data_IF_959644189920
#
_entry.id   IF_959644189920
#
_cell.length_a   1.000
_cell.length_b   1.000
_cell.length_c   1.000
_cell.angle_alpha   90.00
_cell.angle_beta   90.00
_cell.angle_gamma   90.00
#
_symmetry.space_group_name_H-M   'P 1'
#
loop_
_entity.id
_entity.type
_entity.pdbx_description
1 polymer ?
#
# COMPACT_ATOMS: atom_id res chain seq x y z
N UNK A 1 -29.85 7.13 11.53
CA UNK A 1 -28.81 7.72 10.55
C UNK A 1 -27.34 6.38 11.09
N UNK A 2 -27.02 5.70 10.28
CA UNK A 2 -26.16 4.76 10.40
C UNK A 2 -24.65 5.97 10.56
N UNK A 3 -23.73 5.24 11.69
CA UNK A 3 -22.75 6.30 12.13
C UNK A 3 -21.39 5.19 11.22
N UNK A 4 -20.63 6.01 10.61
CA UNK A 4 -19.17 4.88 10.44
C UNK A 4 -18.78 3.90 11.61
N UNK A 5 -18.70 4.32 12.56
CA UNK A 5 -18.59 3.12 13.33
C UNK A 5 -19.23 1.89 13.56
N UNK A 6 -20.41 2.26 12.79
CA UNK A 6 -21.53 0.51 12.65
C UNK A 6 -21.06 0.29 11.47
N UNK A 7 -20.69 0.59 10.25
CA UNK A 7 -20.01 0.38 9.47
C UNK A 7 -19.27 -1.30 9.43
N UNK A 8 -19.74 -2.50 8.67
CA UNK A 8 -19.33 -3.30 8.92
C UNK A 8 -17.75 -3.36 7.90
N UNK A 9 -17.75 -2.30 6.70
CA UNK A 9 -16.50 -2.53 5.82
C UNK A 9 -16.73 -0.53 5.43
N UNK A 10 -15.54 -0.16 5.39
CA UNK A 10 -14.99 1.18 4.90
C UNK A 10 -14.35 1.07 3.95
N UNK A 11 -14.89 1.78 2.82
CA UNK A 11 -14.35 1.66 1.90
C UNK A 11 -13.69 3.45 1.86
N UNK A 12 -12.18 3.66 1.88
CA UNK A 12 -11.93 4.84 1.22
C UNK A 12 -10.18 5.17 0.58
N UNK A 13 -10.11 6.19 0.16
CA UNK A 13 -8.98 6.89 -0.33
C UNK A 13 -8.10 6.67 0.46
N UNK A 14 -6.52 6.15 -0.17
CA UNK A 14 -5.49 6.21 0.71
C UNK A 14 -4.94 7.56 1.24
N UNK A 15 -5.49 8.75 0.50
CA UNK A 15 -5.16 10.17 1.13
C UNK A 15 -5.87 10.37 2.65
N UNK A 16 -7.37 10.23 2.33
CA UNK A 16 -8.20 10.14 3.09
C UNK A 16 -8.11 8.75 4.55
N UNK A 17 -7.35 7.91 4.19
CA UNK A 17 -6.67 6.83 5.51
C UNK A 17 -5.83 7.69 6.36
N UNK A 18 -5.10 8.59 6.26
CA UNK A 18 -4.26 9.17 6.69
C UNK A 18 -4.74 9.65 7.97
N UNK A 19 -4.51 8.68 9.15
CA UNK A 19 -4.35 9.69 10.86
C UNK A 19 -5.47 8.14 11.52
N UNK A 20 -6.23 7.63 10.13
CA UNK A 20 -6.83 6.61 10.82
C UNK A 20 -6.49 4.89 10.88
N UNK A 21 -7.34 4.37 11.24
CA UNK A 21 -6.44 2.92 11.69
C UNK A 21 -7.63 1.83 11.71
N UNK A 22 -7.30 0.79 11.34
CA UNK A 22 -7.98 -0.59 11.24
C UNK A 22 -7.64 -1.56 11.48
N UNK A 23 -7.59 -2.94 12.50
CA UNK A 23 -7.79 -3.52 12.35
C UNK A 23 -7.06 -4.82 11.82
N UNK A 24 -7.71 -4.91 10.20
CA UNK A 24 -7.07 -5.28 9.01
C UNK A 24 -7.86 -4.02 7.94
N UNK A 25 -6.87 -4.06 7.04
CA UNK A 25 -6.65 -3.23 5.59
C UNK A 25 -6.67 -3.87 4.32
N UNK A 26 -7.35 -3.77 3.49
CA UNK A 26 -6.72 -4.57 2.34
C UNK A 26 -6.44 -3.03 1.23
N UNK A 27 -5.38 -3.54 0.69
CA UNK A 27 -5.00 -2.39 -0.25
C UNK A 27 -5.41 -2.94 -1.67
N UNK A 28 -5.93 -2.88 -2.33
CA UNK A 28 -6.70 -2.49 -3.80
C UNK A 28 -5.71 -2.47 -4.60
N UNK A 29 -5.73 -3.24 -6.12
CA UNK A 29 -4.91 -2.98 -7.19
C UNK A 29 -5.42 -1.74 -8.00
N UNK A 30 -5.55 -0.64 -7.31
CA UNK A 30 -5.51 0.84 -8.13
C UNK A 30 -4.57 1.67 -8.14
N UNK A 31 -3.46 1.54 -7.39
CA UNK A 31 -1.74 1.97 -7.40
C UNK A 31 -1.17 1.64 -8.48
N UNK A 32 -0.66 2.72 -8.92
CA UNK A 32 -0.23 2.62 -10.70
C UNK A 32 1.39 1.72 -10.25
N UNK A 33 2.14 1.73 -11.37
CA UNK A 33 3.25 0.74 -11.52
C UNK A 33 4.27 1.50 -11.50
N UNK A 34 4.79 1.58 -9.30
CA UNK A 34 5.70 2.68 -9.10
C UNK A 34 7.12 2.13 -9.08
N UNK A 35 7.04 0.89 -9.98
CA UNK A 35 8.47 0.34 -10.28
C UNK A 35 8.50 0.41 -12.09
N UNK A 36 8.01 1.19 -12.45
CA UNK A 36 7.69 1.72 -13.40
C UNK A 36 9.05 2.59 -14.49
N UNK A 37 10.21 2.25 -14.91
CA UNK A 37 11.78 2.84 -14.88
C UNK A 37 11.49 4.16 -15.82
N UNK A 38 10.15 4.66 -16.65
CA UNK A 38 10.08 6.11 -17.28
C UNK A 38 8.99 7.18 -15.88
N UNK A 39 8.79 6.27 -14.85
CA UNK A 39 8.31 7.15 -13.19
C UNK A 39 9.19 8.52 -13.39
N UNK A 40 8.61 9.34 -13.21
CA UNK A 40 9.78 10.78 -12.39
C UNK A 40 9.61 10.10 -11.28
N UNK A 41 10.89 10.61 -10.68
CA UNK A 41 11.21 10.98 -8.92
C UNK A 41 10.41 11.44 -8.10
N UNK A 42 9.72 12.56 -8.46
CA UNK A 42 8.57 12.85 -7.67
C UNK A 42 7.43 12.01 -7.79
N UNK A 43 6.51 11.70 -8.56
CA UNK A 43 5.76 10.63 -8.69
C UNK A 43 5.59 9.88 -8.32
N UNK A 44 6.82 9.25 -8.44
CA UNK A 44 7.27 7.53 -7.62
C UNK A 44 7.58 8.04 -5.90
N UNK A 45 8.32 9.27 -5.68
CA UNK A 45 8.16 9.35 -4.16
C UNK A 45 6.70 9.77 -3.63
N UNK A 46 5.88 10.72 -4.43
CA UNK A 46 4.37 10.61 -3.84
C UNK A 46 3.37 9.35 -3.60
N UNK A 47 3.48 8.50 -4.78
CA UNK A 47 3.32 6.78 -5.06
C UNK A 47 3.62 5.88 -3.68
N UNK A 48 4.76 5.69 -3.09
CA UNK A 48 5.33 5.75 -1.89
C UNK A 48 4.96 5.69 -0.97
N UNK A 49 4.72 7.32 -0.70
CA UNK A 49 4.28 7.41 0.64
C UNK A 49 2.76 7.74 0.87
N UNK A 50 2.15 7.61 -0.31
CA UNK A 50 0.66 6.70 -0.47
C UNK A 50 0.46 5.30 -0.11
N UNK A 51 1.29 4.77 -0.74
CA UNK A 51 1.75 2.89 -0.66
C UNK A 51 1.77 2.69 1.04
N UNK A 52 2.86 3.24 1.44
CA UNK A 52 3.22 3.70 3.17
C UNK A 52 2.23 3.87 4.35
N UNK A 53 1.31 5.20 3.74
CA UNK A 53 0.43 5.19 4.27
C UNK A 53 -0.61 4.18 4.94
N UNK A 54 -1.07 3.83 3.33
CA UNK A 54 -1.90 2.61 3.15
C UNK A 54 -1.79 1.36 4.20
N UNK A 55 -0.52 1.42 4.05
CA UNK A 55 -0.09 0.11 4.67
C UNK A 55 0.43 0.08 6.20
N UNK A 56 0.43 1.16 6.72
CA UNK A 56 0.33 1.36 8.11
C UNK A 56 -0.81 1.66 8.92
N UNK A 57 -1.60 2.26 8.20
CA UNK A 57 -3.35 1.48 9.01
C UNK A 57 -3.61 0.49 9.41
N UNK A 58 -2.97 -0.61 9.16
CA UNK A 58 -3.23 -1.75 9.76
C UNK A 58 -2.68 -1.73 10.99
N UNK A 59 -3.16 -2.18 12.38
CA UNK A 59 -3.28 -2.69 13.28
C UNK A 59 -2.32 -4.39 13.27
N UNK A 60 -3.09 -5.01 12.63
CA UNK A 60 -2.73 -6.36 12.84
C UNK A 60 -2.84 -7.17 11.34
N UNK A 61 -3.19 -7.09 10.37
CA UNK A 61 -3.78 -7.93 9.44
C UNK A 61 -3.91 -6.78 7.60
N UNK A 62 -2.75 -6.43 7.38
CA UNK A 62 -1.90 -6.06 5.71
C UNK A 62 -2.66 -7.16 5.07
N UNK A 63 -3.53 -6.88 3.94
CA UNK A 63 -3.88 -7.68 2.76
C UNK A 63 -3.28 -6.81 1.46
N UNK A 64 -2.27 -7.43 1.24
CA UNK A 64 -1.80 -6.61 0.05
C UNK A 64 -1.84 -7.19 -1.64
N UNK A 65 -1.92 -5.52 -2.50
CA UNK A 65 -2.13 -6.18 -3.70
C UNK A 65 -1.13 -6.98 -4.28
N UNK A 66 -1.57 -6.79 -5.79
CA UNK A 66 -0.43 -7.47 -6.60
C UNK A 66 0.75 -6.84 -6.63
N UNK A 67 0.71 -5.48 -6.43
CA UNK A 67 1.69 -4.75 -6.65
C UNK A 67 3.00 -4.77 -6.04
N UNK A 68 2.85 -4.61 -4.55
CA UNK A 68 3.30 -5.28 -2.81
C UNK A 68 3.66 -6.55 -3.57
N UNK A 69 2.81 -7.47 -3.47
CA UNK A 69 3.58 -8.87 -3.80
C UNK A 69 4.94 -8.82 -5.09
N UNK A 70 4.87 -7.97 -6.32
CA UNK A 70 6.20 -7.67 -6.87
C UNK A 70 7.18 -7.19 -6.37
N UNK A 71 6.46 -5.72 -5.64
CA UNK A 71 7.97 -5.44 -5.14
C UNK A 71 8.57 -6.25 -4.13
N UNK A 72 7.98 -6.92 -3.10
CA UNK A 72 8.53 -8.13 -2.57
C UNK A 72 9.44 -9.32 -2.95
N UNK A 73 8.40 -9.34 -4.16
CA UNK A 73 9.65 -10.68 -5.26
C UNK A 73 11.00 -10.12 -5.21
N UNK A 74 10.75 -8.67 -5.88
CA UNK A 74 12.32 -7.98 -6.58
C UNK A 74 12.71 -7.89 -6.01
N UNK A 75 13.00 -7.52 -4.46
CA UNK A 75 13.46 -7.33 -3.26
C UNK A 75 14.08 -8.52 -2.87
N UNK A 76 13.62 -9.46 -2.77
CA UNK A 76 14.37 -11.05 -2.47
C UNK A 76 15.00 -11.40 -4.04
N UNK A 77 14.93 -11.00 -5.23
CA UNK A 77 15.79 -11.25 -6.12
C UNK A 77 16.90 -10.34 -6.21
N UNK A 78 17.00 -9.54 -5.81
CA UNK A 78 18.14 -8.15 -5.29
C UNK A 78 19.13 -8.83 -4.47
N UNK A 79 18.40 -9.00 -3.47
CA UNK A 79 18.96 -9.80 -1.95
C UNK A 79 19.60 -10.88 -2.41
N UNK A 80 19.48 -11.45 -2.99
CA UNK A 80 20.38 -13.02 -3.82
C UNK A 80 21.15 -12.52 -4.35
N UNK A 81 21.05 -11.54 -5.36
CA UNK A 81 22.38 -11.47 -6.06
C UNK A 81 23.10 -10.52 -5.57
N UNK A 82 22.98 -9.74 -4.69
CA UNK A 82 24.12 -9.24 -3.73
C UNK A 82 24.79 -10.14 -3.08
N UNK A 83 24.25 -11.14 -2.36
CA UNK A 83 25.47 -12.18 -1.90
C UNK A 83 25.73 -13.07 -2.71
N UNK A 84 25.62 -13.26 -4.67
CA UNK A 84 26.88 -14.39 -5.06
C UNK A 84 27.75 -12.94 -5.86
#
# INVERSE_FOLDING_TARGET
VDTEDEASITVTTAHRAKGLEWDIVEINNDFPNIIDPDMDEASFKDEVNLLYVSATQAKKTLIINKLLVNILAKVAENEKKAQS
#
